data_IF_027749697320
#
_entry.id   IF_027749697320
#
_cell.length_a   1.000
_cell.length_b   1.000
_cell.length_c   1.000
_cell.angle_alpha   90.00
_cell.angle_beta   90.00
_cell.angle_gamma   90.00
#
_symmetry.space_group_name_H-M   'P 1'
#
loop_
_entity.id
_entity.type
_entity.pdbx_description
1 polymer ?
#
# COMPACT_ATOMS: atom_id res chain seq x y z
N UNK A 1 -63.56 29.58 -32.83
CA UNK A 1 -61.94 30.14 -31.60
C UNK A 1 -61.84 29.29 -30.61
N UNK A 2 -62.22 28.33 -30.31
CA UNK A 2 -62.26 27.15 -28.99
C UNK A 2 -61.37 26.23 -29.53
N UNK A 3 -61.32 25.31 -30.89
CA UNK A 3 -61.06 24.29 -30.88
C UNK A 3 -59.26 24.58 -31.06
N UNK A 4 -59.02 25.79 -31.45
CA UNK A 4 -57.00 25.82 -31.23
C UNK A 4 -57.03 25.54 -29.51
N UNK A 5 -57.63 26.51 -28.73
CA UNK A 5 -57.40 26.44 -27.46
C UNK A 5 -57.27 24.94 -26.64
N UNK A 6 -58.33 24.41 -26.99
CA UNK A 6 -58.86 23.04 -26.94
C UNK A 6 -57.46 22.11 -27.26
N UNK A 7 -56.76 22.30 -28.19
CA UNK A 7 -55.67 21.33 -28.83
C UNK A 7 -54.43 21.71 -27.80
N UNK A 8 -54.31 22.91 -27.57
CA UNK A 8 -53.10 23.39 -26.36
C UNK A 8 -53.69 23.10 -25.57
N UNK A 9 -54.76 22.91 -24.88
CA UNK A 9 -54.68 22.40 -23.13
C UNK A 9 -54.58 20.68 -23.38
N UNK A 10 -54.72 20.24 -24.34
CA UNK A 10 -54.64 18.71 -24.39
C UNK A 10 -53.12 18.49 -24.84
N UNK A 11 -52.62 19.49 -25.59
CA UNK A 11 -50.92 19.27 -25.52
C UNK A 11 -50.53 19.53 -24.23
N UNK A 12 -51.12 20.65 -23.25
CA UNK A 12 -50.27 20.81 -22.03
C UNK A 12 -50.60 19.50 -21.05
N UNK A 13 -51.70 19.48 -21.56
CA UNK A 13 -51.95 17.83 -20.56
C UNK A 13 -51.16 16.47 -20.51
N UNK A 14 -51.37 16.47 -21.76
CA UNK A 14 -50.16 15.08 -22.20
C UNK A 14 -48.92 15.31 -22.03
N UNK A 15 -48.28 16.92 -22.24
CA UNK A 15 -46.63 16.88 -21.53
C UNK A 15 -46.68 17.11 -20.45
N UNK A 16 -47.26 17.35 -19.51
CA UNK A 16 -47.32 17.08 -17.95
C UNK A 16 -47.53 16.08 -17.67
N UNK A 17 -48.39 14.52 -18.25
CA UNK A 17 -48.29 13.08 -18.14
C UNK A 17 -47.44 12.43 -18.62
N UNK A 18 -46.52 12.96 -19.43
CA UNK A 18 -45.49 12.36 -20.11
C UNK A 18 -44.12 12.69 -18.96
N UNK A 19 -43.92 14.22 -18.53
CA UNK A 19 -42.78 14.38 -18.13
C UNK A 19 -43.29 13.71 -16.54
N UNK A 20 -43.88 13.84 -15.78
CA UNK A 20 -44.23 12.88 -14.66
C UNK A 20 -43.97 11.73 -14.80
N UNK A 21 -44.55 10.80 -16.08
CA UNK A 21 -44.06 9.22 -16.35
C UNK A 21 -42.51 9.17 -16.55
N UNK A 22 -41.60 10.10 -17.06
CA UNK A 22 -40.29 9.80 -16.96
C UNK A 22 -39.51 10.37 -15.75
N UNK A 23 -39.93 11.28 -15.26
CA UNK A 23 -39.23 11.32 -13.78
C UNK A 23 -39.44 10.01 -13.26
N UNK A 24 -40.95 9.37 -12.96
CA UNK A 24 -40.98 8.31 -12.24
C UNK A 24 -40.22 7.25 -12.86
N UNK A 25 -39.98 7.12 -13.86
CA UNK A 25 -39.38 6.03 -14.70
C UNK A 25 -38.24 6.37 -14.62
N UNK A 26 -37.03 7.35 -14.53
CA UNK A 26 -35.91 7.55 -14.64
C UNK A 26 -35.46 7.25 -12.98
N UNK A 27 -36.21 7.55 -12.21
CA UNK A 27 -35.77 7.54 -10.64
C UNK A 27 -36.18 5.98 -10.80
N UNK A 28 -36.80 4.89 -11.02
CA UNK A 28 -37.01 3.35 -11.02
C UNK A 28 -35.69 2.95 -11.64
N UNK A 29 -35.26 3.06 -12.50
CA UNK A 29 -33.75 2.70 -13.27
C UNK A 29 -33.09 3.14 -12.24
N UNK A 30 -32.51 4.23 -12.05
CA UNK A 30 -31.66 4.14 -11.50
C UNK A 30 -31.51 3.38 -9.87
N UNK A 31 -32.41 4.08 -9.14
CA UNK A 31 -33.09 2.33 -8.29
C UNK A 31 -32.50 1.25 -8.30
N UNK A 32 -32.99 0.88 -9.48
CA UNK A 32 -32.62 -0.37 -9.78
C UNK A 32 -30.69 -0.90 -9.93
N UNK A 33 -30.21 0.39 -10.23
CA UNK A 33 -28.76 0.52 -10.64
C UNK A 33 -27.99 0.11 -9.19
N UNK A 34 -28.30 1.26 -8.22
CA UNK A 34 -28.25 1.37 -6.87
C UNK A 34 -28.26 0.01 -5.97
N UNK A 35 -29.59 -1.02 -6.21
CA UNK A 35 -29.41 -1.77 -5.33
C UNK A 35 -28.48 -2.86 -5.94
N UNK A 36 -28.43 -2.70 -7.32
CA UNK A 36 -27.33 -3.83 -8.00
C UNK A 36 -25.62 -3.75 -7.39
N UNK A 37 -25.49 -2.06 -7.44
CA UNK A 37 -23.88 -2.00 -6.48
C UNK A 37 -24.07 -2.35 -5.35
N UNK A 38 -25.54 -2.01 -4.47
CA UNK A 38 -25.40 -2.35 -3.17
C UNK A 38 -25.34 -3.86 -3.10
N UNK A 39 -25.85 -4.56 -3.99
CA UNK A 39 -25.59 -5.84 -3.53
C UNK A 39 -24.61 -6.47 -3.66
N UNK A 40 -23.65 -6.16 -4.93
CA UNK A 40 -22.29 -6.18 -5.27
C UNK A 40 -21.30 -6.02 -3.89
N UNK A 41 -21.25 -4.89 -3.78
CA UNK A 41 -20.61 -4.44 -2.15
C UNK A 41 -20.81 -5.28 -1.07
N UNK A 42 -22.20 -5.49 -0.78
CA UNK A 42 -22.11 -7.10 0.22
C UNK A 42 -21.83 -8.15 -0.07
N UNK A 43 -21.84 -8.75 -1.38
CA UNK A 43 -20.88 -9.92 -1.54
C UNK A 43 -19.59 -9.51 -1.68
N UNK A 44 -19.28 -8.54 -1.79
CA UNK A 44 -17.44 -8.71 -1.88
C UNK A 44 -16.96 -8.48 -0.16
N UNK A 45 -17.94 -7.34 0.36
CA UNK A 45 -17.50 -7.18 2.04
C UNK A 45 -17.53 -9.12 2.98
N UNK A 46 -18.15 -9.96 2.36
CA UNK A 46 -18.61 -11.39 2.80
C UNK A 46 -17.43 -11.89 2.52
N UNK A 47 -17.42 -11.66 1.13
CA UNK A 47 -15.71 -12.50 0.73
C UNK A 47 -14.56 -11.99 1.61
N UNK A 48 -14.30 -10.22 1.93
CA UNK A 48 -12.96 -10.09 2.16
C UNK A 48 -13.07 -10.43 3.79
N UNK A 49 -14.42 -10.78 4.59
CA UNK A 49 -14.24 -10.92 6.05
C UNK A 49 -14.07 -12.69 6.37
N UNK A 50 -14.51 -13.45 5.00
CA UNK A 50 -14.12 -14.87 5.36
C UNK A 50 -12.17 -14.83 4.62
N UNK A 51 -11.90 -13.98 3.93
CA UNK A 51 -10.31 -13.94 3.61
C UNK A 51 -9.85 -13.54 4.86
N UNK A 52 -10.17 -12.86 5.37
CA UNK A 52 -9.89 -12.03 7.03
C UNK A 52 -9.65 -13.29 8.19
N UNK A 53 -11.01 -14.21 8.22
CA UNK A 53 -11.05 -15.76 9.09
C UNK A 53 -9.53 -16.42 8.71
N UNK A 54 -9.31 -16.72 7.16
CA UNK A 54 -8.56 -17.35 6.81
C UNK A 54 -7.19 -16.59 7.02
N UNK A 55 -6.68 -15.58 6.97
CA UNK A 55 -5.85 -14.60 7.25
C UNK A 55 -5.51 -15.03 8.53
N UNK A 56 -6.31 -14.55 9.94
CA UNK A 56 -6.25 -14.92 10.73
C UNK A 56 -5.85 -16.61 11.41
N UNK A 57 -6.36 -17.50 10.69
CA UNK A 57 -5.94 -18.74 10.79
C UNK A 57 -4.67 -18.89 10.37
N UNK A 58 -4.32 -18.42 9.39
CA UNK A 58 -2.68 -18.20 8.60
C UNK A 58 -1.70 -17.73 9.89
N UNK A 59 -2.28 -16.44 10.54
CA UNK A 59 -1.10 -15.46 10.85
C UNK A 59 -0.93 -16.17 12.67
N UNK A 60 -1.39 -16.95 13.25
CA UNK A 60 -1.48 -17.37 14.33
C UNK A 60 -0.32 -17.59 14.92
N UNK A 61 0.23 -16.71 15.90
CA UNK A 61 1.26 -16.94 16.40
C UNK A 61 1.90 -18.15 16.70
N UNK A 62 1.22 -19.03 17.40
CA UNK A 62 1.73 -20.11 18.07
C UNK A 62 1.98 -21.14 16.60
N UNK A 63 1.51 -21.15 15.66
CA UNK A 63 2.11 -21.96 14.26
C UNK A 63 3.13 -21.02 13.83
N UNK A 64 3.27 -19.71 13.85
CA UNK A 64 5.00 -18.93 13.16
C UNK A 64 5.99 -19.55 14.32
N UNK A 65 5.92 -19.33 16.31
CA UNK A 65 6.49 -20.10 16.87
C UNK A 65 7.31 -21.09 16.67
N UNK A 66 5.65 -21.99 16.40
CA UNK A 66 5.99 -23.49 15.95
C UNK A 66 7.12 -23.70 14.41
N UNK A 67 6.77 -23.07 13.83
CA UNK A 67 7.50 -22.65 12.45
C UNK A 67 9.00 -21.97 12.84
N UNK A 68 9.10 -21.28 13.22
CA UNK A 68 10.74 -20.87 13.87
C UNK A 68 11.41 -21.51 14.59
N UNK A 69 10.67 -22.42 15.57
CA UNK A 69 11.39 -23.12 16.29
C UNK A 69 11.72 -24.91 15.56
N UNK A 70 11.28 -25.07 14.42
CA UNK A 70 11.40 -26.08 13.52
C UNK A 70 12.69 -25.96 12.50
N UNK A 71 12.55 -24.66 12.29
CA UNK A 71 13.99 -24.04 10.96
C UNK A 71 14.77 -23.56 12.26
N UNK A 72 15.01 -23.55 13.58
CA UNK A 72 16.14 -22.81 14.37
C UNK A 72 17.24 -23.25 13.91
N UNK A 73 17.45 -24.66 13.16
CA UNK A 73 18.94 -25.07 13.15
C UNK A 73 19.38 -24.47 11.73
N UNK A 74 18.25 -23.98 10.97
CA UNK A 74 18.85 -23.67 9.47
C UNK A 74 19.22 -21.89 9.44
N UNK A 75 18.32 -21.08 10.45
CA UNK A 75 18.16 -19.80 10.09
C UNK A 75 18.97 -19.09 11.28
N UNK A 76 19.40 -20.43 12.00
CA UNK A 76 20.09 -19.45 13.23
C UNK A 76 18.98 -18.01 14.00
N UNK A 77 18.08 -17.93 14.05
CA UNK A 77 17.33 -16.85 14.47
C UNK A 77 17.46 -17.17 16.22
N UNK A 78 17.37 -15.93 16.95
CA UNK A 78 17.05 -16.32 18.23
C UNK A 78 15.72 -14.80 18.55
N UNK A 79 15.01 -15.76 19.84
CA UNK A 79 13.87 -14.28 19.97
C UNK A 79 14.52 -12.97 19.83
N UNK A 80 14.07 -12.12 19.28
CA UNK A 80 14.11 -10.75 19.53
C UNK A 80 14.37 -10.69 21.45
N UNK A 81 15.54 -10.35 22.09
CA UNK A 81 15.53 -9.59 22.95
C UNK A 81 14.70 -8.20 23.27
N UNK A 82 13.90 -7.65 24.08
CA UNK A 82 13.49 -6.22 24.27
C UNK A 82 14.78 -5.17 24.58
N UNK A 83 16.00 -6.19 24.94
CA UNK A 83 17.41 -5.16 25.20
C UNK A 83 17.85 -4.67 23.44
N UNK A 84 17.12 -5.28 22.75
CA UNK A 84 17.61 -5.08 21.18
C UNK A 84 16.82 -4.35 20.00
N UNK A 85 15.96 -3.73 20.57
CA UNK A 85 15.12 -2.40 20.36
C UNK A 85 15.87 -1.57 20.91
N UNK A 86 16.67 -0.70 20.42
CA UNK A 86 17.04 0.79 21.01
C UNK A 86 16.97 1.79 19.84
N UNK A 87 16.98 2.88 20.04
CA UNK A 87 16.98 3.89 19.11
C UNK A 87 18.28 4.08 18.52
N UNK A 88 18.28 4.81 17.56
CA UNK A 88 20.04 5.63 17.17
C UNK A 88 20.65 6.09 17.98
N UNK A 89 20.07 6.39 19.00
CA UNK A 89 20.82 7.48 19.61
C UNK A 89 21.32 6.71 21.07
N UNK A 90 20.79 5.74 21.25
CA UNK A 90 21.28 4.62 22.08
C UNK A 90 21.92 3.49 21.89
N UNK A 91 22.78 3.89 20.57
CA UNK A 91 23.56 2.78 20.43
C UNK A 91 25.18 2.97 20.62
N UNK A 92 25.78 2.21 21.29
CA UNK A 92 27.13 2.60 22.38
C UNK A 92 28.03 3.17 21.11
N UNK A 93 29.01 4.18 20.73
CA UNK A 93 29.30 4.89 20.03
C UNK A 93 30.54 3.43 19.88
N UNK A 94 30.97 3.47 18.72
CA UNK A 94 31.16 1.95 17.84
C UNK A 94 33.42 2.38 18.14
N UNK A 95 33.38 1.24 18.88
CA UNK A 95 35.22 1.80 19.63
C UNK A 95 36.04 1.86 18.43
N UNK A 96 36.27 3.19 18.31
CA UNK A 96 37.78 3.14 17.31
C UNK A 96 38.51 2.04 17.72
N UNK A 97 38.81 0.87 17.11
CA UNK A 97 40.16 0.36 17.71
C UNK A 97 41.07 1.23 17.11
N UNK A 98 42.90 1.02 17.77
CA UNK A 98 43.65 2.13 17.54
C UNK A 98 44.59 1.98 16.13
N UNK A 99 44.52 0.99 15.90
CA UNK A 99 44.46 0.43 14.56
C UNK A 99 44.29 1.10 13.54
N UNK A 100 42.68 1.45 13.23
CA UNK A 100 42.02 2.58 12.50
C UNK A 100 42.94 3.81 12.77
N UNK A 101 43.16 4.37 13.17
CA UNK A 101 43.92 5.85 13.91
C UNK A 101 45.29 6.13 13.61
N UNK A 102 45.99 4.77 13.42
CA UNK A 102 47.28 4.44 13.42
C UNK A 102 47.70 4.52 11.63
N UNK A 103 46.53 3.32 10.44
CA UNK A 103 46.78 3.52 9.27
C UNK A 103 46.22 4.77 8.88
N UNK A 104 45.33 5.86 9.11
CA UNK A 104 44.87 7.09 9.06
C UNK A 104 46.09 7.89 9.13
N UNK A 105 46.85 7.93 9.99
CA UNK A 105 47.87 8.85 9.60
C UNK A 105 49.21 8.22 9.67
N UNK A 106 49.28 7.52 9.33
CA UNK A 106 50.49 6.98 8.27
C UNK A 106 51.15 7.07 6.89
N UNK A 107 50.25 7.83 6.72
CA UNK A 107 49.66 7.87 4.93
C UNK A 107 51.03 9.14 4.78
N UNK A 108 52.44 9.07 4.54
CA UNK A 108 53.22 10.11 4.43
C UNK A 108 53.05 10.90 3.30
N UNK A 109 53.27 12.41 3.43
CA UNK A 109 53.73 13.41 2.75
C UNK A 109 54.73 13.11 1.87
N UNK A 110 53.81 13.38 0.06
CA UNK A 110 54.75 12.90 -0.67
C UNK A 110 54.30 13.64 -2.25
N UNK A 111 55.13 15.11 -2.58
CA UNK A 111 55.24 15.74 -3.72
C UNK A 111 53.96 16.22 -4.17
N UNK A 112 54.28 17.85 -4.59
CA UNK A 112 53.60 18.33 -5.66
C UNK A 112 53.33 18.32 -6.83
N UNK A 113 52.52 19.05 -7.32
CA UNK A 113 52.00 19.21 -8.66
C UNK A 113 50.88 18.50 -9.40
N UNK A 114 49.43 19.19 -9.37
CA UNK A 114 48.48 19.47 -10.42
C UNK A 114 48.95 18.38 -11.71
N UNK A 115 47.65 17.07 -11.22
CA UNK A 115 46.46 17.02 -12.52
C UNK A 115 46.25 15.79 -12.08
N UNK A 116 44.92 16.43 -12.20
CA UNK A 116 44.03 15.28 -12.00
C UNK A 116 43.52 14.54 -13.44
N UNK A 117 43.03 13.35 -13.57
CA UNK A 117 41.98 12.75 -13.14
C UNK A 117 41.65 11.06 -12.56
N UNK A 118 40.93 11.07 -11.86
CA UNK A 118 39.94 9.91 -11.83
C UNK A 118 39.42 8.83 -11.13
N UNK A 119 38.56 9.46 -9.94
CA UNK A 119 37.76 8.09 -9.38
C UNK A 119 37.44 6.73 -10.25
N UNK A 120 38.35 5.71 -10.18
CA UNK A 120 37.45 4.59 -10.08
C UNK A 120 36.08 4.63 -8.95
N UNK A 121 35.32 3.72 -10.06
CA UNK A 121 33.62 3.47 -10.09
C UNK A 121 33.68 2.32 -9.04
N UNK A 122 32.53 2.80 -7.75
CA UNK A 122 31.83 2.26 -6.73
C UNK A 122 30.70 1.10 -7.79
N UNK A 123 30.96 0.07 -8.24
CA UNK A 123 29.62 -1.36 -8.49
C UNK A 123 28.77 -1.11 -7.18
N UNK A 124 27.55 -0.60 -6.79
CA UNK A 124 26.62 -0.51 -6.24
C UNK A 124 25.76 -1.76 -6.81
N UNK A 125 25.49 -3.03 -6.42
CA UNK A 125 24.81 -3.80 -7.01
C UNK A 125 24.21 -4.25 -5.27
N UNK A 126 23.02 -3.63 -5.14
CA UNK A 126 22.00 -4.37 -4.30
C UNK A 126 21.03 -4.44 -4.74
N UNK A 127 20.16 -5.18 -4.60
CA UNK A 127 19.21 -5.74 -5.61
C UNK A 127 17.60 -4.73 -6.04
N UNK A 128 17.41 -4.43 -7.15
CA UNK A 128 16.28 -3.60 -7.23
C UNK A 128 15.11 -4.61 -7.39
N UNK A 129 13.93 -4.50 -6.49
CA UNK A 129 13.19 -5.13 -7.29
C UNK A 129 12.43 -5.20 -8.19
N UNK A 130 12.29 -6.48 -9.23
CA UNK A 130 11.40 -6.19 -10.21
C UNK A 130 10.25 -5.85 -10.23
N UNK A 131 9.68 -4.73 -11.07
CA UNK A 131 8.50 -4.78 -11.51
C UNK A 131 8.40 -3.65 -12.31
#
# INVERSE_FOLDING_TARGET
MFRTSDIVLIAVMVSAAALTYKTKREAEEQLASVQKIEAQIRYEEDTIDLLKADWSLLTQPSRLQKLAEIYKSQLGLEPVNARQIVNLDDLPAKPVTIEDLSSQRLGGMADNSDNGPKGAKDPVVTGGIVQ
#
